data_IF_107689272577
#
_entry.id   IF_107689272577
#
_cell.length_a   1.000
_cell.length_b   1.000
_cell.length_c   1.000
_cell.angle_alpha   90.00
_cell.angle_beta   90.00
_cell.angle_gamma   90.00
#
_symmetry.space_group_name_H-M   'P 1'
#
loop_
_entity.id
_entity.type
_entity.pdbx_description
1 polymer ?
#
# COMPACT_ATOMS: atom_id res chain seq x y z
N UNK A 1 17.09 7.70 -13.68
CA UNK A 1 16.24 8.41 -12.95
C UNK A 1 16.31 8.02 -11.60
N UNK A 2 16.58 8.78 -10.43
CA UNK A 2 17.17 8.15 -9.33
C UNK A 2 16.19 8.35 -8.17
N UNK A 3 15.35 7.38 -7.69
CA UNK A 3 14.75 6.62 -6.54
C UNK A 3 15.19 7.76 -5.54
N UNK A 4 13.91 8.71 -5.15
CA UNK A 4 14.07 9.87 -4.30
C UNK A 4 14.17 8.69 -2.52
N UNK A 5 13.43 7.70 -2.36
CA UNK A 5 13.86 6.86 -1.12
C UNK A 5 14.96 6.25 -1.54
N UNK A 6 15.82 6.08 -0.35
CA UNK A 6 16.30 4.87 -0.15
C UNK A 6 15.67 3.71 0.35
N UNK A 7 16.02 2.69 0.65
CA UNK A 7 15.36 1.19 0.74
C UNK A 7 14.64 1.36 1.68
N UNK A 8 15.80 1.99 3.33
CA UNK A 8 15.49 2.11 4.69
C UNK A 8 14.17 2.73 4.72
N UNK A 9 14.01 3.84 4.14
CA UNK A 9 12.78 5.27 4.22
C UNK A 9 11.24 4.57 3.51
N UNK A 10 11.99 3.32 2.25
CA UNK A 10 10.53 2.76 1.78
C UNK A 10 10.09 1.80 2.92
N UNK A 11 10.63 1.28 3.54
CA UNK A 11 10.38 0.09 4.43
C UNK A 11 9.38 0.95 5.85
N UNK A 12 10.20 1.96 6.38
CA UNK A 12 9.66 2.85 7.48
C UNK A 12 8.31 3.63 7.25
N UNK A 13 8.01 4.04 5.69
CA UNK A 13 6.97 4.22 5.09
C UNK A 13 5.91 3.21 5.05
N UNK A 14 6.12 2.17 4.63
CA UNK A 14 5.22 0.58 4.11
C UNK A 14 4.75 0.19 5.58
N UNK A 15 5.73 0.05 6.78
CA UNK A 15 5.82 -0.14 8.27
C UNK A 15 4.62 0.90 8.80
N UNK A 16 4.86 2.20 8.34
CA UNK A 16 3.34 3.27 9.01
C UNK A 16 2.49 2.94 8.32
N UNK A 17 2.29 2.68 6.94
CA UNK A 17 1.65 2.21 5.86
C UNK A 17 0.22 0.82 6.79
N UNK A 18 1.33 -0.15 7.00
CA UNK A 18 0.66 -1.38 7.72
C UNK A 18 0.14 -0.95 8.97
N UNK A 19 0.76 -0.44 10.35
CA UNK A 19 -0.01 0.48 11.42
C UNK A 19 -0.85 0.96 10.83
N UNK A 20 -1.53 1.67 10.38
CA UNK A 20 -2.70 2.64 9.27
C UNK A 20 -3.60 1.48 9.15
N UNK A 21 -3.28 0.17 8.17
CA UNK A 21 -3.87 -1.03 8.20
C UNK A 21 -4.75 -1.71 9.17
N UNK A 22 -3.79 -1.73 10.52
CA UNK A 22 -4.03 -2.40 11.60
C UNK A 22 -5.52 -1.70 12.32
N UNK A 23 -5.41 -0.64 12.06
CA UNK A 23 -6.58 0.32 12.45
C UNK A 23 -7.53 0.08 12.11
N UNK A 24 -7.98 -0.86 10.45
CA UNK A 24 -8.92 -0.87 9.73
C UNK A 24 -9.64 -1.80 10.04
N UNK A 25 -11.18 -1.72 10.07
CA UNK A 25 -12.27 -3.17 9.91
C UNK A 25 -12.00 -3.82 8.68
N UNK A 26 -11.91 -4.92 8.94
CA UNK A 26 -11.69 -6.45 8.11
C UNK A 26 -12.40 -6.12 6.95
N UNK A 27 -12.31 -5.89 5.65
CA UNK A 27 -13.34 -5.74 4.76
C UNK A 27 -13.10 -4.38 4.49
N UNK A 28 -12.31 -3.63 4.67
CA UNK A 28 -12.50 -2.20 4.51
C UNK A 28 -11.36 -1.77 3.53
N UNK A 29 -12.11 -1.23 2.22
CA UNK A 29 -11.54 -0.37 1.08
C UNK A 29 -10.77 0.59 1.56
N UNK A 30 -9.34 0.72 0.47
CA UNK A 30 -8.32 1.69 0.14
C UNK A 30 -7.77 1.41 -0.80
N UNK A 31 -6.36 2.74 -1.17
CA UNK A 31 -5.46 2.65 -2.40
C UNK A 31 -4.63 3.13 -1.57
N UNK A 32 -3.06 2.41 -1.82
CA UNK A 32 -1.84 3.22 -1.32
C UNK A 32 -1.49 4.62 -1.63
N UNK A 33 -2.01 4.81 -2.43
CA UNK A 33 -2.14 6.40 -2.90
C UNK A 33 -2.92 7.36 -1.86
N UNK A 34 -4.32 6.72 -0.78
CA UNK A 34 -4.67 7.08 -0.44
C UNK A 34 -3.90 6.92 1.05
N UNK A 35 -2.98 5.99 1.45
CA UNK A 35 -3.03 5.76 2.49
C UNK A 35 -1.38 6.49 2.63
N UNK A 36 -0.83 6.76 1.45
CA UNK A 36 0.18 7.62 1.29
C UNK A 36 -0.24 9.18 1.96
N UNK A 37 -1.18 9.37 1.36
CA UNK A 37 -2.11 10.73 1.70
C UNK A 37 -2.45 10.91 3.18
N UNK A 38 -2.83 9.97 3.45
CA UNK A 38 -3.41 9.89 4.89
C UNK A 38 -2.19 10.01 5.97
N UNK A 39 -0.60 9.88 5.51
CA UNK A 39 0.76 9.71 6.25
C UNK A 39 1.07 11.21 6.21
N UNK A 40 0.35 12.31 4.93
CA UNK A 40 1.32 13.23 5.06
C UNK A 40 1.88 13.20 3.76
N UNK A 41 2.18 12.00 3.01
CA UNK A 41 3.26 12.05 1.96
C UNK A 41 2.16 12.76 0.39
N UNK A 42 2.23 13.84 0.47
CA UNK A 42 1.68 14.49 -0.99
C UNK A 42 1.95 14.37 -2.30
N UNK A 43 3.06 14.45 -1.88
CA UNK A 43 3.75 15.12 -3.24
C UNK A 43 4.96 14.02 -3.71
N UNK A 44 4.48 12.86 -3.35
CA UNK A 44 4.94 11.79 -4.13
C UNK A 44 4.98 11.45 -5.79
N UNK A 45 6.32 11.66 -6.35
CA UNK A 45 5.94 11.34 -7.74
C UNK A 45 5.60 9.76 -8.18
N UNK A 46 5.03 9.52 -9.37
CA UNK A 46 4.58 8.38 -9.80
C UNK A 46 5.81 7.16 -9.59
N UNK A 47 6.83 7.70 -9.84
CA UNK A 47 7.97 5.95 -9.60
C UNK A 47 7.61 6.13 -7.92
N UNK A 48 7.73 7.34 -7.18
CA UNK A 48 7.75 6.92 -5.83
C UNK A 48 6.54 6.29 -5.13
N UNK A 49 5.58 6.48 -5.69
CA UNK A 49 3.78 6.06 -5.53
C UNK A 49 4.48 4.30 -5.68
N UNK A 50 5.16 3.73 -7.11
CA UNK A 50 5.24 2.75 -7.18
C UNK A 50 6.39 1.94 -6.55
N UNK A 51 6.88 2.36 -6.00
CA UNK A 51 8.10 1.79 -5.06
C UNK A 51 7.72 1.97 -3.63
N UNK A 52 6.66 2.94 -3.16
CA UNK A 52 5.65 2.53 -1.76
C UNK A 52 4.80 1.67 -1.88
N UNK A 53 4.39 1.49 -2.87
CA UNK A 53 3.28 0.45 -3.71
C UNK A 53 4.02 -0.79 -3.46
N UNK A 54 4.84 -1.40 -3.57
CA UNK A 54 5.60 -2.30 -3.95
C UNK A 54 6.08 -2.87 -2.33
N UNK A 55 6.84 -1.89 -1.30
CA UNK A 55 7.23 -1.87 -0.05
C UNK A 55 5.97 -2.36 0.71
N UNK A 56 4.36 -1.88 0.60
CA UNK A 56 3.78 -2.13 0.78
C UNK A 56 2.68 -3.76 0.80
N UNK A 57 2.83 -3.68 -0.33
CA UNK A 57 2.56 -5.11 -0.77
C UNK A 57 3.66 -6.09 0.63
N UNK A 58 4.78 -6.02 0.47
CA UNK A 58 6.21 -6.52 0.96
C UNK A 58 5.58 -6.59 2.77
N UNK A 59 5.84 -5.75 3.40
CA UNK A 59 5.30 -5.33 4.67
C UNK A 59 3.90 -5.70 4.78
N UNK A 60 2.75 -6.22 4.43
CA UNK A 60 1.87 -6.02 4.59
C UNK A 60 1.57 -7.94 4.38
N UNK A 61 2.37 -8.68 3.83
CA UNK A 61 2.55 -10.04 3.68
C UNK A 61 3.45 -10.64 5.18
N UNK A 62 4.10 -9.76 4.96
CA UNK A 62 5.21 -10.36 6.33
C UNK A 62 4.68 -9.91 7.68
N UNK A 63 3.93 -9.03 8.14
CA UNK A 63 2.59 -8.65 8.84
C UNK A 63 1.11 -9.67 9.19
N UNK A 64 0.81 -10.59 8.09
CA UNK A 64 0.23 -11.70 8.31
C UNK A 64 -1.51 -10.62 7.43
N UNK A 65 -1.38 -9.95 6.62
CA UNK A 65 -1.93 -8.94 6.37
C UNK A 65 -2.76 -9.28 4.79
N UNK A 66 -3.41 -9.90 4.49
CA UNK A 66 -3.76 -10.05 2.89
C UNK A 66 -4.50 -8.72 2.13
N UNK A 67 -3.83 -7.91 1.17
CA UNK A 67 -4.55 -6.97 0.51
C UNK A 67 -4.74 -7.52 -0.62
N UNK A 68 -6.37 -7.38 -0.87
CA UNK A 68 -7.07 -8.42 -1.81
C UNK A 68 -7.79 -7.30 -3.07
N UNK A 69 -7.15 -8.08 -4.09
CA UNK A 69 -7.06 -7.22 -5.43
C UNK A 69 -8.21 -8.09 -6.39
N UNK A 70 -8.68 -8.55 -6.10
CA UNK A 70 -9.69 -9.73 -6.66
C UNK A 70 -10.53 -9.36 -7.82
N UNK A 71 -11.38 -8.13 -7.48
CA UNK A 71 -12.16 -7.29 -7.77
C UNK A 71 -11.50 -6.67 -8.73
N UNK A 72 -10.15 -6.47 -9.18
CA UNK A 72 -9.68 -5.93 -10.69
C UNK A 72 -9.37 -7.29 -11.38
N UNK A 73 -9.35 -8.15 -11.29
CA UNK A 73 -8.62 -9.39 -12.11
C UNK A 73 -9.82 -9.74 -13.43
N UNK A 74 -8.63 -9.86 -14.56
CA UNK A 74 -9.13 -9.95 -15.60
C UNK A 74 -9.63 -8.43 -16.42
N UNK A 75 -9.18 -7.20 -16.03
CA UNK A 75 -9.68 -5.88 -16.17
C UNK A 75 -8.36 -4.99 -16.38
N UNK A 76 -8.57 -4.06 -17.55
CA UNK A 76 -7.51 -3.27 -17.80
C UNK A 76 -7.84 -1.91 -17.01
N UNK A 77 -7.10 -1.73 -16.71
CA UNK A 77 -6.77 -0.68 -15.75
C UNK A 77 -5.74 0.19 -15.44
N UNK A 78 -5.73 0.97 -14.64
CA UNK A 78 -5.05 2.54 -14.13
C UNK A 78 -3.46 2.18 -13.40
N UNK A 79 -2.99 2.96 -13.03
CA UNK A 79 -1.70 2.77 -11.78
C UNK A 79 -2.20 2.15 -10.90
N UNK A 80 -0.96 1.20 -10.25
CA UNK A 80 -1.81 -0.17 -9.32
C UNK A 80 -1.58 0.60 -8.07
N UNK A 81 -0.61 1.85 -7.64
CA UNK A 81 -1.35 2.37 -6.47
C UNK A 81 -2.47 2.78 -6.33
N UNK A 82 -3.55 3.12 -7.26
CA UNK A 82 -4.73 3.84 -7.40
C UNK A 82 -5.66 2.70 -7.53
N UNK A 83 -5.16 1.21 -7.56
CA UNK A 83 -5.93 0.39 -7.30
C UNK A 83 -6.65 -0.01 -5.73
N UNK A 84 -7.75 0.01 -5.76
CA UNK A 84 -8.38 -0.23 -4.21
C UNK A 84 -7.86 -1.96 -4.32
N UNK A 85 -7.85 -1.59 -2.87
CA UNK A 85 -7.63 -3.48 -2.63
C UNK A 85 -8.65 -3.51 -0.95
N UNK A 86 -9.04 -4.66 -0.86
CA UNK A 86 -9.63 -5.06 0.53
C UNK A 86 -8.88 -5.87 1.74
N UNK A 87 -8.77 -4.76 2.55
CA UNK A 87 -7.45 -5.70 3.80
C UNK A 87 -8.71 -6.29 4.33
N UNK A 88 -7.43 -7.18 4.47
CA UNK A 88 -7.88 -8.95 5.36
C UNK A 88 -6.98 -9.19 6.31
N UNK A 89 -7.58 -8.59 7.59
CA UNK A 89 -6.48 -9.66 9.04
C UNK A 89 -6.28 -10.68 8.96
N UNK A 90 -5.48 -11.95 9.22
CA UNK A 90 -5.67 -13.00 8.96
C UNK A 90 -5.53 -13.28 10.84
N UNK A 91 -6.41 -14.26 11.32
CA UNK A 91 -6.51 -14.98 12.80
C UNK A 91 -4.77 -15.09 13.56
N UNK A 92 -3.54 -14.58 14.01
CA UNK A 92 -2.75 -15.16 14.30
C UNK A 92 -2.80 -16.69 14.98
#
# INVERSE_FOLDING_TARGET
MKAIFKQADLQAIADAMVDVLRGYENGSRTTTARLAHQLGYTDLTLFDLLDVHNALLRAAQENHMELDFSEHDGKVEGWPFNLDFIVKHHKR
#
